data_IF_583409675332
#
_entry.id   IF_583409675332
#
_cell.length_a   1.000
_cell.length_b   1.000
_cell.length_c   1.000
_cell.angle_alpha   90.00
_cell.angle_beta   90.00
_cell.angle_gamma   90.00
#
_symmetry.space_group_name_H-M   'P 1'
#
loop_
_entity.id
_entity.type
_entity.pdbx_description
1 polymer ?
#
# COMPACT_ATOMS: atom_id res chain seq x y z
N UNK A 1 -43.11 -29.65 -12.01
CA UNK A 1 -41.93 -29.51 -11.93
C UNK A 1 -41.21 -28.92 -11.07
N UNK A 2 -39.98 -30.09 -10.50
CA UNK A 2 -39.40 -30.05 -9.41
C UNK A 2 -38.20 -30.16 -10.26
N UNK A 3 -37.08 -28.97 -9.84
CA UNK A 3 -35.59 -29.32 -10.27
C UNK A 3 -34.72 -29.55 -8.59
N UNK A 4 -34.28 -30.88 -8.42
CA UNK A 4 -32.86 -30.44 -8.56
C UNK A 4 -32.75 -32.19 -8.25
N UNK A 5 -31.00 -32.37 -8.61
CA UNK A 5 -30.51 -33.19 -9.16
C UNK A 5 -30.09 -33.91 -7.91
N UNK A 6 -29.60 -35.29 -7.87
CA UNK A 6 -29.06 -35.80 -6.83
C UNK A 6 -27.51 -36.22 -6.78
N UNK A 7 -27.08 -36.52 -5.41
CA UNK A 7 -26.02 -36.72 -4.63
C UNK A 7 -25.28 -37.59 -5.31
N UNK A 8 -23.59 -38.24 -4.73
CA UNK A 8 -22.76 -38.84 -5.50
C UNK A 8 -21.80 -38.44 -5.90
N UNK A 9 -20.13 -38.65 -6.03
CA UNK A 9 -19.20 -39.61 -5.78
C UNK A 9 -17.91 -39.00 -4.95
N UNK A 10 -17.30 -38.91 -4.41
CA UNK A 10 -16.30 -40.07 -3.38
C UNK A 10 -14.76 -40.01 -4.55
N UNK A 11 -13.89 -39.75 -3.96
CA UNK A 11 -12.46 -40.06 -3.92
C UNK A 11 -11.74 -39.56 -5.40
N UNK A 12 -10.57 -39.19 -4.70
CA UNK A 12 -9.12 -39.33 -5.56
C UNK A 12 -8.45 -38.24 -4.05
N UNK A 13 -8.09 -39.38 -3.02
CA UNK A 13 -6.46 -40.09 -2.94
C UNK A 13 -5.27 -38.57 -3.41
N UNK A 14 -4.26 -38.35 -2.32
CA UNK A 14 -3.24 -37.91 -2.51
C UNK A 14 -1.90 -38.36 -3.25
N UNK A 15 -1.42 -37.67 -3.29
CA UNK A 15 0.39 -37.93 -2.94
C UNK A 15 1.18 -36.63 -2.77
N UNK A 16 1.69 -37.20 -1.43
CA UNK A 16 2.59 -36.26 -0.92
C UNK A 16 3.75 -36.04 -1.92
N UNK A 17 3.80 -35.21 -2.66
CA UNK A 17 5.37 -34.37 -3.30
C UNK A 17 6.26 -33.21 -2.91
N UNK A 18 6.76 -33.10 -1.46
CA UNK A 18 7.80 -32.49 -1.17
C UNK A 18 7.90 -31.33 -0.52
N UNK A 19 8.10 -31.39 0.75
CA UNK A 19 8.95 -30.44 1.31
C UNK A 19 9.67 -29.58 0.54
N UNK A 20 9.58 -28.73 0.25
CA UNK A 20 10.66 -27.38 -0.45
C UNK A 20 9.97 -26.52 0.87
N UNK A 21 11.02 -26.59 1.79
CA UNK A 21 11.46 -25.42 2.34
C UNK A 21 12.96 -24.89 1.68
N UNK A 22 11.69 -23.92 0.08
CA UNK A 22 12.48 -22.60 0.46
C UNK A 22 12.46 -21.90 1.65
N UNK A 23 13.92 -21.75 2.09
CA UNK A 23 13.86 -21.10 2.71
C UNK A 23 14.57 -19.64 2.07
N UNK A 24 12.68 -18.86 2.41
CA UNK A 24 12.94 -17.71 1.62
C UNK A 24 13.36 -16.69 2.71
N UNK A 25 14.58 -16.72 2.67
CA UNK A 25 15.68 -15.63 3.05
C UNK A 25 14.95 -13.97 2.66
N UNK A 26 13.96 -13.57 2.84
CA UNK A 26 13.22 -12.54 2.60
C UNK A 26 13.95 -11.77 3.06
N UNK A 27 15.79 -10.96 1.92
CA UNK A 27 15.98 -10.16 2.15
C UNK A 27 15.11 -8.74 2.08
N UNK A 28 15.14 -7.98 3.06
CA UNK A 28 14.13 -6.93 3.41
C UNK A 28 15.21 -5.16 2.94
N UNK A 29 15.06 -5.87 1.46
CA UNK A 29 15.49 -4.65 0.49
C UNK A 29 15.47 -3.35 1.87
N UNK A 30 16.59 -2.34 2.26
CA UNK A 30 16.23 -1.09 3.44
C UNK A 30 15.64 -0.28 2.09
N UNK A 31 14.30 0.43 2.46
CA UNK A 31 13.46 0.89 2.50
C UNK A 31 13.89 2.63 2.49
N UNK A 32 14.35 3.50 1.74
CA UNK A 32 14.58 4.51 2.40
C UNK A 32 13.41 5.20 2.38
N UNK A 33 13.44 6.49 3.48
CA UNK A 33 12.18 7.64 3.97
C UNK A 33 11.94 7.82 2.46
N UNK A 34 10.62 8.38 2.34
CA UNK A 34 10.14 8.97 1.28
C UNK A 34 9.05 9.85 1.95
N UNK A 35 8.81 11.32 1.39
CA UNK A 35 7.97 12.42 1.62
C UNK A 35 6.99 12.13 1.03
N UNK A 36 5.73 12.02 1.07
CA UNK A 36 4.08 12.02 0.41
C UNK A 36 3.62 13.48 0.88
N UNK A 37 2.68 13.77 0.19
CA UNK A 37 2.03 14.96 0.11
C UNK A 37 0.68 15.11 0.05
N UNK A 38 -0.33 16.37 0.19
CA UNK A 38 -1.66 16.36 -0.34
C UNK A 38 -1.00 18.08 -1.12
N UNK A 39 -1.39 18.46 -2.32
CA UNK A 39 -1.52 19.99 -2.63
C UNK A 39 -2.71 20.53 -2.49
N UNK A 40 -2.55 21.26 -2.33
CA UNK A 40 -4.38 22.43 -2.58
C UNK A 40 -4.61 23.85 -1.44
N UNK A 41 -5.39 24.24 -1.27
CA UNK A 41 -5.68 25.26 -0.96
C UNK A 41 -7.49 25.46 0.26
N UNK A 42 -7.18 25.58 1.33
CA UNK A 42 -8.38 25.60 2.29
C UNK A 42 -8.58 23.57 2.58
N UNK A 43 -7.52 22.87 2.58
CA UNK A 43 -7.59 21.18 2.64
C UNK A 43 -6.87 21.55 4.17
N UNK A 44 -6.52 22.01 5.18
CA UNK A 44 -6.29 21.87 7.20
C UNK A 44 -6.88 20.61 6.96
N UNK A 45 -8.12 20.26 7.09
CA UNK A 45 -8.93 19.64 7.87
C UNK A 45 -9.17 18.28 6.87
N UNK A 46 -8.31 18.30 6.07
CA UNK A 46 -8.21 16.52 5.22
C UNK A 46 -7.64 16.04 5.86
N UNK A 47 -8.66 14.37 6.11
CA UNK A 47 -8.10 13.42 6.61
C UNK A 47 -7.01 12.34 6.08
N UNK A 48 -6.60 13.07 4.61
CA UNK A 48 -5.65 12.06 3.95
C UNK A 48 -4.60 12.06 4.77
N UNK A 49 -3.67 12.77 5.96
CA UNK A 49 -2.44 12.32 6.41
C UNK A 49 -2.84 11.33 7.60
N UNK A 50 -3.93 11.01 7.99
CA UNK A 50 -4.27 10.30 9.24
C UNK A 50 -4.07 9.07 8.29
N UNK A 51 -4.78 8.78 7.15
CA UNK A 51 -5.13 7.89 6.47
C UNK A 51 -3.99 7.03 5.88
N UNK A 52 -3.16 8.04 5.36
CA UNK A 52 -1.65 7.49 4.67
C UNK A 52 -0.97 6.85 6.00
N UNK A 53 -0.53 7.96 6.94
CA UNK A 53 0.43 7.47 7.98
C UNK A 53 -0.05 6.21 9.04
N UNK A 54 -1.26 5.84 8.72
CA UNK A 54 -1.76 5.31 9.18
C UNK A 54 -0.93 3.69 8.75
N UNK A 55 -1.85 3.79 7.67
CA UNK A 55 -0.72 2.43 6.49
C UNK A 55 0.63 2.51 6.49
N UNK A 56 1.29 3.47 6.55
CA UNK A 56 2.87 3.59 6.69
C UNK A 56 3.11 2.57 8.08
N UNK A 57 2.78 3.02 8.85
CA UNK A 57 2.63 2.80 10.34
C UNK A 57 2.34 1.37 10.23
N UNK A 58 1.31 0.96 9.63
CA UNK A 58 0.80 -0.47 9.50
C UNK A 58 1.93 -1.43 9.07
N UNK A 59 2.37 -1.06 7.95
CA UNK A 59 3.20 -1.42 7.19
C UNK A 59 4.67 -1.38 7.18
N UNK A 60 4.97 -0.86 8.56
CA UNK A 60 6.38 -0.44 8.99
C UNK A 60 7.06 -0.38 7.87
N UNK A 61 6.95 0.88 7.03
CA UNK A 61 7.42 1.60 6.22
C UNK A 61 7.79 2.96 6.66
N UNK A 62 8.72 3.34 6.72
CA UNK A 62 9.55 4.84 6.87
C UNK A 62 8.93 5.83 6.22
N UNK A 63 7.86 6.11 5.18
CA UNK A 63 7.30 7.00 4.61
C UNK A 63 6.49 8.46 6.07
N UNK A 64 6.27 9.50 5.31
CA UNK A 64 5.75 10.44 5.88
C UNK A 64 4.38 11.16 4.52
N UNK A 65 3.14 11.39 5.35
CA UNK A 65 2.44 11.92 4.78
C UNK A 65 1.78 13.46 5.51
N UNK A 66 1.92 14.48 4.18
CA UNK A 66 2.00 15.73 5.31
C UNK A 66 0.95 16.55 3.93
N UNK A 67 0.44 17.57 4.92
CA UNK A 67 -0.21 19.12 3.78
C UNK A 67 0.65 19.88 3.80
N UNK A 68 0.23 20.55 2.15
CA UNK A 68 1.18 21.41 1.84
C UNK A 68 0.05 22.40 1.41
N UNK A 69 0.17 23.63 1.74
CA UNK A 69 -1.21 24.30 1.46
C UNK A 69 -0.66 25.87 0.30
N UNK A 70 -1.16 25.95 -0.67
CA UNK A 70 -0.75 26.96 -1.60
C UNK A 70 -1.83 27.38 -2.52
N UNK A 71 -2.26 29.21 -2.12
CA UNK A 71 -3.01 29.37 -3.84
C UNK A 71 -2.53 28.87 -5.03
N UNK A 72 -1.51 28.75 -5.18
CA UNK A 72 -0.39 28.51 -6.67
C UNK A 72 -0.06 27.15 -6.38
N UNK A 73 -0.12 26.59 -7.70
CA UNK A 73 0.49 25.40 -8.02
C UNK A 73 2.01 25.35 -8.07
N UNK A 74 1.91 26.86 -8.72
CA UNK A 74 4.22 26.47 -8.72
C UNK A 74 4.64 26.60 -7.41
N UNK A 75 4.41 27.00 -6.28
CA UNK A 75 4.81 26.95 -5.18
C UNK A 75 5.32 25.18 -4.83
N UNK A 76 4.47 24.64 -5.35
CA UNK A 76 4.85 22.77 -5.37
C UNK A 76 5.80 21.93 -6.00
N UNK A 77 6.55 23.00 -7.22
CA UNK A 77 7.53 22.61 -7.86
C UNK A 77 8.56 22.16 -7.46
N UNK A 78 9.56 22.67 -6.40
CA UNK A 78 10.72 22.11 -5.32
C UNK A 78 10.41 21.23 -4.92
N UNK A 79 9.40 20.66 -4.43
CA UNK A 79 8.90 19.74 -3.54
C UNK A 79 8.77 18.49 -4.34
N UNK A 80 8.09 18.73 -5.50
CA UNK A 80 8.00 17.77 -6.76
C UNK A 80 9.68 16.94 -7.06
N UNK A 81 10.43 18.44 -7.45
CA UNK A 81 11.72 17.71 -7.55
C UNK A 81 12.77 17.45 -6.92
N UNK A 82 11.76 17.12 -5.35
CA UNK A 82 13.02 16.51 -4.29
C UNK A 82 13.23 15.30 -4.59
N UNK A 83 14.71 14.93 -4.31
CA UNK A 83 14.89 13.48 -4.17
C UNK A 83 14.58 12.02 -3.67
N UNK A 84 13.63 13.32 -2.45
CA UNK A 84 12.70 12.23 -1.47
C UNK A 84 11.17 12.03 -2.02
N UNK A 85 10.84 12.75 -2.95
CA UNK A 85 9.65 12.65 -3.51
C UNK A 85 9.03 11.44 -3.54
N UNK A 86 8.04 11.07 -2.40
CA UNK A 86 7.57 9.85 -2.86
C UNK A 86 5.96 9.65 -3.59
N UNK A 87 5.50 10.82 -4.07
CA UNK A 87 4.08 11.15 -4.42
C UNK A 87 3.33 12.17 -3.50
N UNK A 88 2.48 12.87 -4.42
CA UNK A 88 1.43 13.44 -4.13
C UNK A 88 0.02 13.10 -4.35
N UNK A 89 -1.13 13.75 -3.91
CA UNK A 89 -2.56 14.11 -3.70
C UNK A 89 -3.06 14.93 -4.37
#
# INVERSE_FOLDING_TARGET
MDTSSPTIDSLRKVPSAEDSTADCEGTSTPVTPLQYYIFGQGISFSMSPTIHNAGFAYYKLPHHYSIQQSPSTETFAPLIAAPDFGGAS
#
